data_IF_419358434077
#
_entry.id   IF_419358434077
#
_cell.length_a   1.000
_cell.length_b   1.000
_cell.length_c   1.000
_cell.angle_alpha   90.00
_cell.angle_beta   90.00
_cell.angle_gamma   90.00
#
_symmetry.space_group_name_H-M   'P 1'
#
loop_
_entity.id
_entity.type
_entity.pdbx_description
1 polymer ?
#
# COMPACT_ATOMS: atom_id res chain seq x y z
N UNK A 1 25.94 -0.27 56.84
CA UNK A 1 26.80 -0.59 55.23
C UNK A 1 25.57 -1.49 54.49
N UNK A 2 25.41 -2.56 55.24
CA UNK A 2 24.90 -3.77 54.60
C UNK A 2 23.44 -3.88 53.98
N UNK A 3 22.73 -2.50 54.38
CA UNK A 3 21.57 -2.70 54.08
C UNK A 3 21.23 -2.40 52.30
N UNK A 4 22.34 -1.19 52.29
CA UNK A 4 22.50 -0.43 51.02
C UNK A 4 22.73 -1.67 50.06
N UNK A 5 23.76 -2.07 50.15
CA UNK A 5 24.41 -3.23 48.98
C UNK A 5 22.92 -4.54 49.12
N UNK A 6 22.23 -4.86 49.98
CA UNK A 6 21.17 -5.55 49.60
C UNK A 6 20.18 -4.83 48.84
N UNK A 7 19.70 -3.84 49.07
CA UNK A 7 18.82 -3.15 48.20
C UNK A 7 19.30 -2.68 46.53
N UNK A 8 20.76 -2.71 46.20
CA UNK A 8 21.42 -2.46 44.90
C UNK A 8 21.31 -3.75 43.96
N UNK A 9 21.59 -5.43 45.11
CA UNK A 9 21.53 -6.14 44.53
C UNK A 9 20.08 -6.83 44.13
N UNK A 10 18.90 -6.42 44.79
CA UNK A 10 17.93 -6.39 44.99
C UNK A 10 17.40 -5.59 43.19
N UNK A 11 18.38 -4.84 43.00
CA UNK A 11 17.42 -3.53 42.27
C UNK A 11 18.67 -4.51 40.46
N UNK A 12 19.70 -4.89 40.72
CA UNK A 12 20.27 -5.68 39.55
C UNK A 12 19.36 -6.51 39.35
N UNK A 13 19.22 -7.43 40.04
CA UNK A 13 18.22 -8.60 39.51
C UNK A 13 16.77 -8.20 39.01
N UNK A 14 16.50 -7.10 39.32
CA UNK A 14 15.33 -6.62 38.50
C UNK A 14 15.77 -5.94 37.21
N UNK A 15 16.90 -5.53 37.24
CA UNK A 15 17.20 -4.77 36.01
C UNK A 15 17.54 -6.07 35.06
N UNK A 16 18.00 -6.77 35.06
CA UNK A 16 18.03 -8.22 34.20
C UNK A 16 17.49 -8.85 34.00
N UNK A 17 16.20 -8.91 35.11
CA UNK A 17 14.79 -9.55 34.56
C UNK A 17 14.56 -8.76 33.29
N UNK A 18 13.78 -6.99 33.73
CA UNK A 18 13.76 -6.33 32.51
C UNK A 18 14.12 -6.40 31.24
N UNK A 19 15.64 -6.23 31.38
CA UNK A 19 16.41 -6.46 30.16
C UNK A 19 15.70 -7.92 29.35
N UNK A 20 15.77 -9.06 30.43
CA UNK A 20 15.46 -10.02 29.36
C UNK A 20 13.87 -9.92 29.01
N UNK A 21 13.02 -9.47 29.66
CA UNK A 21 11.42 -9.16 29.01
C UNK A 21 11.69 -8.11 27.83
N UNK A 22 12.31 -7.06 27.62
CA UNK A 22 13.22 -6.08 26.90
C UNK A 22 12.88 -7.59 25.70
N UNK A 23 14.26 -8.41 25.57
CA UNK A 23 14.73 -8.92 24.59
C UNK A 23 13.26 -9.53 24.19
N UNK A 24 12.89 -10.88 24.92
CA UNK A 24 11.77 -11.72 24.46
C UNK A 24 10.87 -10.68 23.79
N UNK A 25 10.54 -9.62 24.29
CA UNK A 25 9.26 -8.93 23.61
C UNK A 25 9.50 -8.23 22.52
N UNK A 26 10.63 -7.49 22.38
CA UNK A 26 11.49 -7.15 21.03
C UNK A 26 11.22 -8.27 19.88
N UNK A 27 11.52 -9.60 20.18
CA UNK A 27 11.96 -10.78 19.30
C UNK A 27 10.42 -11.14 18.91
N UNK A 28 9.14 -10.63 19.79
CA UNK A 28 7.72 -11.30 19.56
C UNK A 28 8.00 -10.29 18.85
N UNK A 29 7.84 -8.89 19.12
CA UNK A 29 7.45 -7.91 18.33
C UNK A 29 7.79 -8.04 17.03
N UNK A 30 8.93 -8.24 16.40
CA UNK A 30 9.98 -8.62 15.08
C UNK A 30 8.93 -10.01 14.32
N UNK A 31 8.50 -10.86 15.14
CA UNK A 31 7.85 -12.10 14.76
C UNK A 31 6.68 -11.79 14.24
N UNK A 32 5.83 -10.97 15.15
CA UNK A 32 4.44 -10.07 14.97
C UNK A 32 4.60 -9.34 13.46
N UNK A 33 5.43 -8.79 13.11
CA UNK A 33 5.66 -7.61 12.07
C UNK A 33 6.19 -8.69 10.73
N UNK A 34 6.74 -9.75 11.06
CA UNK A 34 6.99 -10.22 9.25
C UNK A 34 5.54 -11.37 9.57
N UNK A 35 4.93 -11.99 10.42
CA UNK A 35 3.45 -12.65 10.47
C UNK A 35 2.86 -11.57 9.80
N UNK A 36 2.58 -10.28 10.37
CA UNK A 36 1.73 -9.49 9.52
C UNK A 36 1.71 -9.11 8.13
N UNK A 37 3.27 -8.61 8.06
CA UNK A 37 3.89 -8.50 6.47
C UNK A 37 3.27 -9.71 5.62
N UNK A 38 3.95 -11.17 6.11
CA UNK A 38 2.63 -12.44 5.57
C UNK A 38 1.68 -12.18 5.23
N UNK A 39 0.82 -12.21 5.84
CA UNK A 39 -0.78 -11.86 6.12
C UNK A 39 -1.27 -10.95 4.93
N UNK A 40 -0.43 -9.58 5.16
CA UNK A 40 -0.81 -8.56 3.91
C UNK A 40 -0.87 -8.64 2.82
N UNK A 41 0.61 -9.70 2.29
CA UNK A 41 0.72 -9.86 1.27
C UNK A 41 -0.25 -11.29 0.48
N UNK A 42 -0.76 -12.50 1.71
CA UNK A 42 -1.70 -13.10 1.55
C UNK A 42 -2.74 -12.12 1.13
N UNK A 43 -3.22 -11.54 1.98
CA UNK A 43 -4.79 -10.33 1.41
C UNK A 43 -4.46 -10.01 0.27
N UNK A 44 -3.25 -9.63 -0.29
CA UNK A 44 -3.48 -8.82 -1.31
C UNK A 44 -3.06 -10.06 -2.56
N UNK A 45 -2.78 -10.78 -1.97
CA UNK A 45 -2.85 -12.46 -3.44
C UNK A 45 -4.40 -12.65 -3.44
N UNK A 46 -5.23 -12.75 -2.57
CA UNK A 46 -6.15 -12.69 -2.70
C UNK A 46 -7.44 -11.91 -3.34
N UNK A 47 -7.50 -10.67 -2.89
CA UNK A 47 -7.73 -9.39 -3.49
C UNK A 47 -8.27 -9.24 -5.17
N UNK A 48 -6.19 -9.89 -5.32
CA UNK A 48 -6.17 -9.68 -6.37
C UNK A 48 -6.58 -10.74 -7.52
N UNK A 49 -6.47 -12.18 -6.82
CA UNK A 49 -6.76 -13.40 -7.25
C UNK A 49 -5.74 -13.52 -8.12
N UNK A 50 -4.59 -13.73 -8.35
CA UNK A 50 -3.08 -13.68 -8.94
C UNK A 50 -2.54 -14.39 -8.16
N UNK A 51 -1.29 -15.32 -8.86
CA UNK A 51 -0.42 -15.67 -8.24
C UNK A 51 0.81 -14.81 -7.57
N UNK A 52 1.65 -14.48 -6.38
CA UNK A 52 2.56 -13.94 -6.01
C UNK A 52 3.52 -13.78 -7.31
N UNK A 53 3.79 -14.40 -8.42
CA UNK A 53 4.57 -13.77 -9.51
C UNK A 53 3.85 -13.08 -10.22
N UNK A 54 2.61 -13.70 -10.79
CA UNK A 54 1.67 -12.48 -11.52
C UNK A 54 1.51 -11.38 -11.39
N UNK A 55 1.35 -10.93 -9.66
CA UNK A 55 1.24 -9.60 -8.75
C UNK A 55 2.68 -8.71 -8.87
N UNK A 56 3.92 -9.40 -8.63
CA UNK A 56 5.10 -8.69 -9.20
C UNK A 56 4.92 -8.40 -10.40
N UNK A 57 5.08 -9.46 -11.31
CA UNK A 57 5.14 -8.89 -12.36
C UNK A 57 4.12 -7.50 -13.14
N UNK A 58 3.29 -7.59 -12.69
CA UNK A 58 1.69 -6.47 -12.81
C UNK A 58 2.43 -5.08 -12.12
N UNK A 59 2.84 -5.59 -11.27
CA UNK A 59 3.15 -3.96 -10.38
C UNK A 59 4.32 -3.67 -11.23
N UNK A 60 5.37 -4.69 -11.74
CA UNK A 60 6.65 -4.21 -12.45
C UNK A 60 6.47 -3.69 -13.82
N UNK A 61 5.24 -4.20 -14.48
CA UNK A 61 4.55 -3.14 -15.83
C UNK A 61 4.24 -2.31 -15.48
N UNK A 62 3.19 -1.92 -14.47
CA UNK A 62 2.96 -0.31 -14.21
C UNK A 62 3.77 0.16 -13.41
N UNK A 63 5.00 -0.10 -13.43
CA UNK A 63 5.87 0.91 -12.81
C UNK A 63 6.72 1.27 -13.98
N UNK A 64 6.74 0.55 -15.15
CA UNK A 64 7.77 0.37 -16.49
C UNK A 64 6.76 1.67 -17.00
N UNK A 65 5.83 1.01 -17.09
CA UNK A 65 4.37 2.57 -17.92
C UNK A 65 4.39 3.90 -16.98
N UNK A 66 4.38 3.84 -16.20
CA UNK A 66 4.57 5.47 -15.16
C UNK A 66 5.89 5.77 -15.54
N UNK A 67 6.85 4.94 -15.83
CA UNK A 67 8.24 5.87 -15.64
C UNK A 67 8.28 6.14 -17.46
N UNK A 68 7.94 5.23 -18.49
CA UNK A 68 7.68 5.59 -19.84
C UNK A 68 6.72 7.35 -19.53
N UNK A 69 5.72 7.52 -19.07
CA UNK A 69 5.03 8.46 -19.26
C UNK A 69 5.68 9.75 -18.38
N UNK A 70 6.17 9.44 -17.35
CA UNK A 70 7.20 10.39 -16.67
C UNK A 70 8.11 11.27 -17.77
N UNK A 71 8.77 10.23 -18.21
CA UNK A 71 9.75 10.63 -19.95
C UNK A 71 9.03 10.97 -20.63
N UNK A 72 7.78 10.78 -20.85
CA UNK A 72 7.34 11.39 -22.02
C UNK A 72 6.81 12.88 -21.42
N UNK A 73 6.78 13.09 -20.53
CA UNK A 73 6.82 14.93 -19.66
C UNK A 73 5.91 15.23 -19.37
N UNK A 74 4.39 13.83 -19.21
CA UNK A 74 3.68 14.35 -18.07
C UNK A 74 3.85 14.28 -16.67
N UNK A 75 3.21 15.15 -16.08
CA UNK A 75 3.32 15.88 -14.19
C UNK A 75 2.97 14.02 -13.45
N UNK A 76 3.41 14.47 -12.09
CA UNK A 76 2.65 13.07 -11.65
C UNK A 76 1.16 12.97 -11.57
N UNK A 77 0.52 14.40 -11.53
CA UNK A 77 -0.90 14.70 -11.30
C UNK A 77 -1.29 14.58 -12.48
N UNK A 78 -1.09 14.65 -13.66
CA UNK A 78 -1.61 13.71 -14.94
C UNK A 78 -1.73 12.92 -14.80
N UNK A 79 -0.83 12.05 -14.35
CA UNK A 79 -1.07 10.79 -14.64
C UNK A 79 -1.75 10.11 -13.38
N UNK A 80 -1.92 10.71 -12.40
CA UNK A 80 -2.86 10.39 -11.43
C UNK A 80 -4.42 10.10 -11.78
N UNK A 81 -4.50 11.46 -12.84
CA UNK A 81 -6.09 11.70 -13.19
C UNK A 81 -6.33 10.62 -14.21
N UNK A 82 -5.10 9.92 -15.03
CA UNK A 82 -5.12 8.80 -16.27
C UNK A 82 -5.56 7.81 -15.31
N UNK A 83 -4.95 7.30 -14.22
CA UNK A 83 -4.98 6.14 -13.33
C UNK A 83 -6.23 6.23 -12.87
N UNK A 84 -7.18 7.49 -13.22
CA UNK A 84 -8.84 7.30 -12.22
C UNK A 84 -8.40 7.83 -10.92
N UNK A 85 -7.27 7.92 -10.38
CA UNK A 85 -7.38 8.03 -8.91
C UNK A 85 -7.75 9.48 -8.60
N UNK A 86 -8.43 9.96 -9.36
CA UNK A 86 -8.62 11.54 -9.28
C UNK A 86 -10.36 11.42 -9.29
N UNK A 87 -10.87 10.57 -9.10
CA UNK A 87 -12.52 11.16 -9.16
C UNK A 87 -13.21 10.28 -8.65
N UNK A 88 -13.08 10.51 -7.60
CA UNK A 88 -15.21 10.02 -6.55
C UNK A 88 -15.86 11.40 -6.59
N UNK A 89 -15.76 12.04 -7.71
CA UNK A 89 -17.13 13.06 -7.91
C UNK A 89 -18.52 11.95 -7.57
N UNK A 90 -19.37 11.74 -6.89
CA UNK A 90 -20.14 13.54 -6.49
C UNK A 90 -20.24 14.71 -7.23
N UNK A 91 -20.75 14.07 -8.68
CA UNK A 91 -21.23 15.01 -9.52
C UNK A 91 -22.64 14.16 -10.24
N UNK A 92 -23.40 14.13 -9.57
CA UNK A 92 -24.68 13.87 -10.07
C UNK A 92 -24.91 14.95 -11.66
N UNK A 93 -25.28 14.59 -12.82
CA UNK A 93 -25.73 15.29 -13.92
C UNK A 93 -24.35 15.43 -14.92
N UNK A 94 -24.33 14.41 -15.86
CA UNK A 94 -24.64 15.28 -17.08
C UNK A 94 -24.54 13.95 -18.15
N UNK A 95 -25.94 13.41 -18.31
CA UNK A 95 -26.02 12.66 -19.47
C UNK A 95 -26.00 13.29 -21.04
N UNK A 96 -24.18 13.80 -21.12
CA UNK A 96 -24.23 14.45 -22.77
C UNK A 96 -23.96 12.85 -23.25
N UNK A 97 -25.20 12.36 -24.00
CA UNK A 97 -24.71 11.52 -24.62
C UNK A 97 -23.94 11.36 -25.84
N UNK A 98 -22.58 10.71 -25.96
CA UNK A 98 -21.77 10.82 -27.50
C UNK A 98 -22.58 9.95 -28.84
N UNK A 99 -23.22 10.76 -29.22
CA UNK A 99 -23.99 10.64 -30.45
C UNK A 99 -23.07 10.49 -31.52
N UNK A 100 -22.22 9.75 -31.92
CA UNK A 100 -21.10 9.66 -32.83
C UNK A 100 -21.63 9.71 -34.28
N UNK A 101 -23.12 9.25 -34.65
CA UNK A 101 -23.77 9.50 -35.38
C UNK A 101 -24.25 10.24 -36.28
N UNK A 102 -23.45 10.84 -36.81
CA UNK A 102 -23.55 12.42 -38.30
C UNK A 102 -25.01 11.84 -38.80
N UNK A 103 -25.81 12.56 -38.76
CA UNK A 103 -27.41 12.83 -39.56
C UNK A 103 -26.83 13.35 -40.83
N UNK A 104 -26.05 12.78 -41.60
CA UNK A 104 -26.11 12.65 -42.97
C UNK A 104 -27.28 13.06 -43.88
N UNK A 105 -27.19 14.15 -44.64
CA UNK A 105 -28.10 14.82 -45.46
C UNK A 105 -28.90 14.15 -45.92
N UNK A 106 -30.22 13.90 -45.50
CA UNK A 106 -31.67 13.29 -46.37
C UNK A 106 -31.93 14.11 -47.04
N UNK A 107 -31.23 14.71 -48.18
CA UNK A 107 -31.78 15.27 -49.14
C UNK A 107 -31.81 14.21 -50.35
N UNK A 108 -33.10 13.73 -50.39
CA UNK A 108 -33.40 13.25 -51.96
C UNK A 108 -34.87 13.01 -52.35
N UNK A 109 -35.46 13.83 -53.17
CA UNK A 109 -36.68 13.60 -53.63
C UNK A 109 -37.99 13.78 -53.43
#
# INVERSE_FOLDING_TARGET
MAIYSEKIAENERKIEQLEKHIKRDTDKRKKLIEENSRLSYLALCEEYNCSGQDLLDIIRNEHQQIESIKASGLSEKDIADLAGSGHVSDSVDDEEQMSFYDSSDNDND
#
